data_IF_574758027028
#
_entry.id   IF_574758027028
#
_cell.length_a   1.000
_cell.length_b   1.000
_cell.length_c   1.000
_cell.angle_alpha   90.00
_cell.angle_beta   90.00
_cell.angle_gamma   90.00
#
_symmetry.space_group_name_H-M   'P 1'
#
loop_
_entity.id
_entity.type
_entity.pdbx_description
1 polymer ?
#
# COMPACT_ATOMS: atom_id res chain seq x y z
N UNK A 1 31.51 99.69 -5.19
CA UNK A 1 30.82 98.25 -4.66
C UNK A 1 30.84 97.07 -5.03
N UNK A 2 31.65 96.35 -5.09
CA UNK A 2 31.94 95.07 -5.69
C UNK A 2 30.80 94.25 -5.61
N UNK A 3 30.62 93.08 -6.50
CA UNK A 3 29.59 92.27 -6.64
C UNK A 3 30.04 90.97 -6.54
N UNK A 4 29.94 90.15 -5.09
CA UNK A 4 30.61 89.38 -4.81
C UNK A 4 29.74 87.90 -6.09
N UNK A 5 30.48 87.54 -6.75
CA UNK A 5 30.08 86.10 -7.44
C UNK A 5 29.82 85.31 -6.53
N UNK A 6 28.95 84.40 -6.17
CA UNK A 6 28.60 82.91 -5.59
C UNK A 6 28.84 81.74 -6.77
N UNK A 7 30.17 81.13 -6.46
CA UNK A 7 30.50 79.78 -6.79
C UNK A 7 30.16 78.55 -6.36
N UNK A 8 29.08 78.24 -7.19
CA UNK A 8 28.17 77.13 -7.28
C UNK A 8 29.16 76.18 -6.75
N UNK A 9 29.70 74.92 -6.15
CA UNK A 9 30.27 73.59 -5.72
C UNK A 9 29.17 72.51 -6.74
N UNK A 10 29.50 72.61 -8.03
CA UNK A 10 29.34 70.92 -8.43
C UNK A 10 29.56 69.93 -7.78
N UNK A 11 27.97 69.41 -7.47
CA UNK A 11 28.24 67.41 -6.62
C UNK A 11 28.55 66.76 -7.41
N UNK A 12 29.96 65.89 -7.34
CA UNK A 12 30.16 64.66 -8.49
C UNK A 12 29.15 64.05 -8.64
N UNK A 13 28.73 63.81 -10.18
CA UNK A 13 27.51 62.94 -10.04
C UNK A 13 27.74 61.23 -9.97
N UNK A 14 27.20 60.83 -9.08
CA UNK A 14 27.32 59.43 -8.88
C UNK A 14 27.37 58.85 -10.11
N UNK A 15 28.55 57.98 -10.64
CA UNK A 15 28.66 57.09 -12.10
C UNK A 15 26.85 56.64 -12.20
N UNK A 16 26.33 56.00 -12.77
CA UNK A 16 25.16 55.63 -13.20
C UNK A 16 25.37 54.65 -14.15
N UNK A 17 24.78 53.33 -13.86
CA UNK A 17 25.40 52.10 -13.99
C UNK A 17 24.80 52.28 -15.55
N UNK A 18 25.86 51.16 -16.59
CA UNK A 18 25.68 51.04 -17.42
C UNK A 18 24.19 49.92 -18.47
N UNK A 19 23.90 50.59 -19.04
CA UNK A 19 23.11 49.29 -19.81
C UNK A 19 23.57 47.74 -19.57
N UNK A 20 24.85 48.12 -20.00
CA UNK A 20 25.78 46.91 -20.01
C UNK A 20 25.62 45.87 -19.14
N UNK A 21 26.44 46.61 -18.01
CA UNK A 21 26.53 46.28 -16.54
C UNK A 21 24.96 45.84 -16.04
N UNK A 22 24.03 46.05 -16.43
CA UNK A 22 22.59 45.56 -15.97
C UNK A 22 22.49 44.45 -16.99
N UNK A 23 22.52 44.20 -17.92
CA UNK A 23 22.25 43.45 -18.84
C UNK A 23 23.35 42.27 -18.30
N UNK A 24 24.36 42.30 -18.48
CA UNK A 24 25.18 41.01 -17.80
C UNK A 24 24.80 40.68 -16.08
N UNK A 25 24.71 41.47 -15.48
CA UNK A 25 23.98 41.08 -13.85
C UNK A 25 22.40 40.23 -14.11
N UNK A 26 21.98 40.80 -15.36
CA UNK A 26 20.57 40.07 -15.47
C UNK A 26 20.54 38.72 -16.12
N UNK A 27 22.17 38.34 -16.97
CA UNK A 27 22.28 36.83 -17.48
C UNK A 27 22.66 36.54 -16.42
N UNK A 28 23.78 36.87 -15.82
CA UNK A 28 24.46 35.86 -14.29
C UNK A 28 23.35 35.55 -13.35
N UNK A 29 22.51 36.69 -13.12
CA UNK A 29 21.03 36.31 -12.39
C UNK A 29 19.91 35.05 -13.13
N UNK A 30 20.27 35.38 -14.30
CA UNK A 30 18.96 34.15 -14.78
C UNK A 30 20.00 33.01 -14.83
N UNK A 31 20.94 32.54 -15.14
CA UNK A 31 21.97 31.68 -15.22
C UNK A 31 21.88 30.80 -13.75
N UNK A 32 22.27 31.65 -12.59
CA UNK A 32 22.35 31.15 -11.51
C UNK A 32 20.67 30.69 -10.96
N UNK A 33 20.08 31.26 -11.27
CA UNK A 33 18.66 30.97 -10.87
C UNK A 33 17.89 29.71 -11.58
N UNK A 34 18.62 29.42 -13.01
CA UNK A 34 18.07 28.22 -13.83
C UNK A 34 18.58 27.10 -12.60
N UNK A 35 20.02 27.37 -12.35
CA UNK A 35 20.41 26.21 -11.98
C UNK A 35 20.12 25.44 -10.63
N UNK A 36 19.57 26.67 -9.69
CA UNK A 36 19.08 26.74 -8.58
C UNK A 36 17.66 25.65 -8.38
N UNK A 37 16.95 26.21 -9.39
CA UNK A 37 15.77 25.64 -9.61
C UNK A 37 15.56 24.24 -9.69
N UNK A 38 16.67 23.75 -10.92
CA UNK A 38 16.65 22.13 -10.97
C UNK A 38 17.33 21.62 -9.71
N UNK A 39 18.23 22.03 -8.74
CA UNK A 39 18.21 21.49 -7.96
C UNK A 39 17.62 21.49 -6.69
N UNK A 40 16.44 22.38 -6.23
CA UNK A 40 15.43 22.55 -5.95
C UNK A 40 14.59 22.12 -5.81
N UNK A 41 13.90 21.67 -7.20
CA UNK A 41 13.13 20.56 -7.69
C UNK A 41 13.89 18.92 -7.06
N UNK A 42 14.94 18.75 -7.72
CA UNK A 42 15.43 17.34 -7.41
C UNK A 42 15.73 17.29 -5.54
N UNK A 43 15.91 18.02 -4.71
CA UNK A 43 15.36 17.93 -3.26
C UNK A 43 14.57 17.71 -2.89
N UNK A 44 13.46 18.41 -3.51
CA UNK A 44 12.18 18.25 -3.30
C UNK A 44 11.55 17.27 -3.26
N UNK A 45 11.85 16.64 -4.69
CA UNK A 45 11.25 15.17 -5.20
C UNK A 45 12.27 13.96 -4.16
N UNK A 46 13.15 14.35 -4.10
CA UNK A 46 14.05 12.97 -2.70
C UNK A 46 13.37 13.25 -1.86
N UNK A 47 12.74 14.81 -0.73
CA UNK A 47 12.05 15.04 0.24
C UNK A 47 11.13 14.02 0.41
N UNK A 48 10.06 13.47 -0.95
CA UNK A 48 8.84 13.32 -1.28
C UNK A 48 8.72 12.01 -0.69
N UNK A 49 9.93 11.15 -1.86
CA UNK A 49 10.60 9.92 -1.80
C UNK A 49 10.78 9.57 -0.05
N UNK A 50 11.74 10.32 0.55
CA UNK A 50 12.21 9.64 1.57
C UNK A 50 10.94 9.65 2.81
N UNK A 51 9.97 10.63 2.41
CA UNK A 51 8.71 11.36 3.53
C UNK A 51 7.91 9.93 3.29
N UNK A 52 7.65 9.19 1.95
CA UNK A 52 6.78 8.55 1.98
C UNK A 52 7.39 7.28 1.87
N UNK A 53 8.43 6.89 1.66
CA UNK A 53 9.33 5.62 2.79
C UNK A 53 8.98 5.44 4.06
N UNK A 54 9.26 6.43 4.87
CA UNK A 54 9.12 6.62 6.83
C UNK A 54 7.31 6.26 6.61
N UNK A 55 6.93 7.34 5.84
CA UNK A 55 5.15 6.95 5.42
C UNK A 55 5.33 5.08 6.15
N UNK A 56 5.47 4.49 4.39
CA UNK A 56 5.31 3.02 4.08
C UNK A 56 5.75 1.92 5.62
N UNK A 57 7.11 2.70 6.10
CA UNK A 57 7.81 1.93 7.23
C UNK A 57 6.72 1.88 8.12
N UNK A 58 6.48 3.03 8.90
CA UNK A 58 5.47 2.75 9.96
C UNK A 58 4.34 1.88 9.74
N UNK A 59 3.69 2.09 8.73
CA UNK A 59 2.38 1.52 8.34
C UNK A 59 2.85 -0.33 8.40
N UNK A 60 3.69 -0.60 7.92
CA UNK A 60 4.77 -1.91 8.05
C UNK A 60 4.61 -2.67 9.46
N UNK A 61 5.27 -1.43 10.22
CA UNK A 61 5.75 -1.68 11.65
C UNK A 61 4.14 -2.15 12.79
N UNK A 62 3.08 -1.55 11.88
CA UNK A 62 1.93 -1.22 13.24
C UNK A 62 1.06 -2.35 12.44
N UNK A 63 0.80 -2.82 11.06
CA UNK A 63 0.73 -3.99 10.44
C UNK A 63 1.07 -4.95 10.70
N UNK A 64 2.25 -5.36 10.40
CA UNK A 64 2.94 -6.67 10.74
C UNK A 64 2.62 -6.84 12.31
N UNK A 65 2.75 -6.21 13.18
CA UNK A 65 2.36 -6.55 15.04
C UNK A 65 0.73 -7.34 14.87
N UNK A 66 -0.10 -6.96 13.85
CA UNK A 66 -1.14 -7.11 14.10
C UNK A 66 -1.12 -7.99 12.83
N UNK A 67 -0.16 -8.55 11.90
CA UNK A 67 -0.31 -9.80 11.53
C UNK A 67 0.25 -11.20 11.93
N UNK A 68 1.17 -10.63 12.99
CA UNK A 68 1.91 -11.80 13.83
C UNK A 68 1.20 -12.36 14.78
N UNK A 69 0.08 -11.46 15.31
CA UNK A 69 -0.82 -11.87 16.53
C UNK A 69 -2.15 -12.61 16.09
N UNK A 70 -1.96 -13.22 14.64
CA UNK A 70 -2.89 -14.13 14.07
C UNK A 70 -2.42 -15.25 14.03
N UNK A 71 -0.68 -15.61 14.21
CA UNK A 71 -0.53 -16.50 14.44
C UNK A 71 -0.48 -17.58 15.97
N UNK A 72 -0.56 -16.79 16.62
CA UNK A 72 -0.63 -16.94 18.10
C UNK A 72 -2.37 -16.77 18.26
N UNK A 73 -3.33 -16.84 17.84
CA UNK A 73 -4.85 -16.06 18.12
C UNK A 73 -5.32 -17.50 18.16
N UNK A 74 -5.78 -17.70 19.32
CA UNK A 74 -7.04 -19.30 19.66
C UNK A 74 -8.26 -18.62 19.08
N UNK A 75 -8.55 -19.55 18.50
CA UNK A 75 -9.85 -19.97 17.73
C UNK A 75 -10.43 -21.17 18.21
N UNK A 76 -12.23 -21.19 18.25
CA UNK A 76 -12.69 -22.15 18.89
C UNK A 76 -12.56 -23.61 17.73
N UNK A 77 -12.28 -24.43 18.29
CA UNK A 77 -11.50 -25.90 17.78
C UNK A 77 -13.09 -26.65 17.13
N UNK A 78 -12.87 -26.75 15.69
CA UNK A 78 -13.99 -27.74 15.44
C UNK A 78 -14.25 -29.04 16.39
N UNK A 79 -15.14 -29.19 16.93
CA UNK A 79 -15.61 -30.32 17.78
C UNK A 79 -15.74 -31.75 17.02
N UNK A 80 -16.15 -31.39 15.25
CA UNK A 80 -16.78 -32.39 14.82
C UNK A 80 -15.30 -32.80 13.72
N UNK A 81 -15.52 -33.87 13.15
CA UNK A 81 -14.64 -34.19 11.72
C UNK A 81 -13.44 -34.44 12.64
N UNK A 82 -12.57 -35.55 11.78
CA UNK A 82 -11.53 -36.07 11.33
C UNK A 82 -10.43 -34.99 12.21
N UNK A 83 -9.20 -35.48 12.66
CA UNK A 83 -8.29 -34.34 12.98
C UNK A 83 -7.90 -33.28 11.45
N UNK A 84 -7.66 -34.09 10.06
CA UNK A 84 -7.35 -33.12 9.60
C UNK A 84 -8.53 -32.26 8.85
N UNK A 85 -9.54 -32.50 9.16
CA UNK A 85 -11.15 -31.64 9.03
C UNK A 85 -11.39 -30.42 10.02
N UNK A 86 -10.55 -30.94 11.50
CA UNK A 86 -10.53 -29.86 12.22
C UNK A 86 -9.41 -28.75 12.30
N UNK A 87 -8.22 -29.63 11.65
CA UNK A 87 -7.35 -28.44 11.14
C UNK A 87 -7.21 -27.65 9.83
N UNK A 88 -7.90 -27.81 9.09
CA UNK A 88 -8.56 -27.25 7.95
C UNK A 88 -9.57 -25.86 8.36
N UNK A 89 -10.69 -26.75 9.52
CA UNK A 89 -11.71 -25.42 9.86
C UNK A 89 -10.69 -24.43 10.79
N UNK A 90 -9.97 -24.62 11.37
CA UNK A 90 -8.90 -23.90 11.88
C UNK A 90 -8.05 -22.76 10.77
N UNK A 91 -7.86 -22.90 9.69
CA UNK A 91 -6.87 -22.53 8.88
C UNK A 91 -8.13 -21.16 8.36
N UNK A 92 -9.01 -21.69 8.10
CA UNK A 92 -10.45 -20.97 7.06
C UNK A 92 -11.23 -19.97 8.10
N UNK A 93 -11.03 -20.52 9.76
CA UNK A 93 -11.10 -19.42 10.76
C UNK A 93 -10.35 -18.39 10.82
N UNK A 94 -8.97 -18.66 10.84
CA UNK A 94 -7.75 -17.85 10.67
C UNK A 94 -7.91 -16.76 9.67
N UNK A 95 -8.22 -17.47 8.64
CA UNK A 95 -8.12 -16.58 7.19
C UNK A 95 -9.22 -15.68 7.13
N UNK A 96 -10.25 -16.18 7.35
CA UNK A 96 -11.66 -15.40 7.78
C UNK A 96 -11.18 -14.21 8.91
N UNK A 97 -10.94 -14.52 10.19
CA UNK A 97 -10.74 -13.31 11.13
C UNK A 97 -9.71 -12.51 10.59
N UNK A 98 -8.57 -12.55 9.39
CA UNK A 98 -7.44 -11.82 8.79
C UNK A 98 -8.23 -10.69 7.83
N UNK A 99 -9.02 -11.87 7.18
CA UNK A 99 -10.41 -11.22 6.07
C UNK A 99 -10.75 -9.54 7.24
N UNK A 100 -11.33 -10.19 7.79
CA UNK A 100 -12.38 -9.02 8.29
C UNK A 100 -11.69 -8.03 9.40
N UNK A 101 -10.63 -8.24 10.03
CA UNK A 101 -9.77 -7.75 10.99
C UNK A 101 -8.78 -6.70 10.00
N UNK A 102 -8.47 -7.43 8.89
CA UNK A 102 -7.31 -6.44 8.00
C UNK A 102 -8.06 -6.56 6.61
N UNK A 103 -9.25 -6.05 6.38
CA UNK A 103 -9.64 -5.64 5.17
C UNK A 103 -9.12 -5.09 4.27
N UNK A 104 -8.97 -5.45 2.86
CA UNK A 104 -8.21 -4.58 1.96
C UNK A 104 -9.65 -4.38 0.73
N UNK A 105 -10.54 -4.53 0.65
CA UNK A 105 -11.39 -4.31 -0.26
C UNK A 105 -13.11 -4.28 0.73
N UNK A 106 -14.24 -3.29 -0.01
CA UNK A 106 -15.43 -3.20 0.56
C UNK A 106 -16.02 -4.74 0.91
N UNK A 107 -15.59 -5.46 -0.30
CA UNK A 107 -16.59 -6.75 0.03
C UNK A 107 -15.74 -7.30 1.48
N UNK A 108 -14.87 -6.98 1.92
CA UNK A 108 -14.30 -8.01 3.40
C UNK A 108 -15.10 -7.27 3.67
N UNK A 109 -15.30 -5.88 4.29
CA UNK A 109 -16.36 -5.01 5.22
C UNK A 109 -17.60 -5.72 4.92
N UNK A 110 -18.44 -5.99 3.73
CA UNK A 110 -19.55 -5.83 3.60
C UNK A 110 -20.12 -7.51 3.54
N UNK A 111 -19.03 -8.23 3.57
CA UNK A 111 -19.70 -9.18 3.34
C UNK A 111 -19.54 -10.24 4.83
N UNK A 112 -21.07 -11.05 5.42
CA UNK A 112 -20.78 -11.63 6.32
C UNK A 112 -19.75 -12.83 6.74
N UNK A 113 -19.55 -13.32 7.55
CA UNK A 113 -18.21 -14.25 7.60
C UNK A 113 -19.09 -15.46 7.31
N UNK A 114 -18.60 -16.81 6.97
CA UNK A 114 -18.58 -17.84 6.20
C UNK A 114 -18.01 -18.76 7.38
N UNK A 115 -17.12 -18.63 7.82
CA UNK A 115 -16.07 -20.03 8.43
C UNK A 115 -16.32 -19.27 10.58
N UNK A 116 -16.75 -18.18 10.61
CA UNK A 116 -17.11 -18.11 11.94
C UNK A 116 -18.42 -18.12 12.52
N UNK A 117 -18.99 -18.31 13.28
CA UNK A 117 -20.46 -18.74 13.64
C UNK A 117 -21.14 -17.09 14.51
N UNK A 118 -20.00 -16.22 14.58
CA UNK A 118 -20.61 -15.37 14.62
C UNK A 118 -19.93 -14.04 14.37
N UNK A 119 -20.16 -12.45 13.99
CA UNK A 119 -19.87 -11.15 13.50
C UNK A 119 -18.77 -10.68 14.21
N UNK A 120 -17.51 -10.95 14.51
CA UNK A 120 -16.60 -9.93 14.96
C UNK A 120 -16.92 -8.37 15.44
N UNK A 121 -16.83 -7.92 16.63
CA UNK A 121 -16.86 -6.47 17.02
C UNK A 121 -16.40 -5.87 15.97
N UNK A 122 -15.13 -5.86 16.00
CA UNK A 122 -14.08 -5.04 15.28
C UNK A 122 -14.63 -4.51 13.53
N UNK A 123 -15.77 -5.73 12.82
CA UNK A 123 -16.76 -5.23 11.61
C UNK A 123 -17.64 -4.64 12.09
N UNK A 124 -18.02 -4.63 13.26
CA UNK A 124 -19.01 -3.87 13.04
C UNK A 124 -18.94 -2.22 13.54
N UNK A 125 -17.50 -2.43 13.88
CA UNK A 125 -16.85 -0.84 14.45
C UNK A 125 -16.52 -0.41 12.78
N UNK A 126 -15.99 -1.06 12.04
CA UNK A 126 -15.65 -0.72 10.45
C UNK A 126 -17.23 -0.71 10.03
N UNK A 127 -18.46 -0.64 9.71
CA UNK A 127 -19.42 -0.71 9.48
C UNK A 127 -19.89 0.78 9.90
N UNK A 128 -19.91 0.63 11.18
CA UNK A 128 -20.58 1.94 11.78
C UNK A 128 -19.20 3.32 11.57
N UNK A 129 -18.20 3.18 11.65
CA UNK A 129 -17.37 3.81 11.29
C UNK A 129 -17.43 4.44 9.64
N UNK A 130 -17.72 3.77 8.35
CA UNK A 130 -18.29 4.04 7.04
C UNK A 130 -19.61 4.81 7.22
N UNK A 131 -20.75 4.31 8.10
CA UNK A 131 -22.03 4.87 8.15
C UNK A 131 -22.09 6.64 8.75
N UNK A 132 -20.72 6.72 9.50
CA UNK A 132 -20.50 8.04 10.57
C UNK A 132 -19.90 9.16 9.38
N UNK A 133 -18.87 8.23 8.54
CA UNK A 133 -18.22 9.09 7.84
C UNK A 133 -18.73 9.81 6.78
N UNK A 134 -20.08 8.77 6.00
CA UNK A 134 -20.79 9.16 4.76
C UNK A 134 -22.03 9.87 5.33
N UNK A 135 -22.23 9.90 6.81
CA UNK A 135 -23.33 10.75 7.38
C UNK A 135 -24.52 9.78 6.89
N UNK A 136 -24.24 8.30 6.26
CA UNK A 136 -25.80 8.02 5.94
C UNK A 136 -26.73 7.66 6.81
N UNK A 137 -28.24 7.09 6.84
CA UNK A 137 -28.89 6.56 7.90
C UNK A 137 -28.63 5.13 8.01
N UNK A 138 -27.83 4.42 7.43
CA UNK A 138 -27.43 2.81 7.66
C UNK A 138 -26.40 2.80 7.15
N UNK A 139 -25.65 1.12 7.76
CA UNK A 139 -24.92 1.06 6.56
C UNK A 139 -25.14 0.66 5.13
N UNK A 140 -26.06 -0.03 4.81
CA UNK A 140 -26.69 -0.46 3.72
C UNK A 140 -26.28 0.68 2.89
N UNK A 141 -27.11 2.13 3.33
CA UNK A 141 -26.66 3.30 2.43
C UNK A 141 -25.37 3.87 2.06
N UNK A 142 -24.43 3.40 3.06
CA UNK A 142 -23.63 3.63 3.48
C UNK A 142 -22.45 2.84 1.91
N UNK A 143 -22.79 1.85 2.07
CA UNK A 143 -22.09 0.84 1.44
C UNK A 143 -22.58 1.30 0.00
N UNK A 144 -23.57 1.63 -0.61
CA UNK A 144 -24.36 1.87 -1.68
C UNK A 144 -23.51 3.21 -2.35
N UNK A 145 -23.30 4.11 -1.81
CA UNK A 145 -22.55 4.93 -1.66
C UNK A 145 -21.20 5.10 -1.43
N UNK A 146 -20.34 3.95 -1.15
CA UNK A 146 -18.98 3.85 -0.94
C UNK A 146 -18.58 3.11 -2.82
N UNK A 147 -17.14 4.11 -2.93
CA UNK A 147 -16.22 3.60 -4.30
C UNK A 147 -15.71 2.77 -4.31
N UNK A 148 -15.62 1.85 -5.41
CA UNK A 148 -14.71 0.57 -5.46
C UNK A 148 -13.16 1.34 -5.55
N UNK A 149 -13.01 2.43 -6.14
CA UNK A 149 -11.29 3.20 -6.77
C UNK A 149 -10.81 2.94 -5.85
N UNK A 150 -10.57 3.35 -4.62
CA UNK A 150 -9.90 3.48 -3.92
C UNK A 150 -9.85 2.56 -1.93
N UNK A 151 -10.59 1.58 -2.27
CA UNK A 151 -11.31 1.05 -1.49
C UNK A 151 -10.27 -0.04 -0.95
N UNK A 152 -8.89 0.04 -1.41
CA UNK A 152 -7.79 -0.68 -0.15
C UNK A 152 -7.32 0.19 0.37
N UNK A 153 -7.03 1.51 0.24
CA UNK A 153 -6.38 2.65 0.53
C UNK A 153 -7.88 3.16 1.78
N UNK A 154 -8.88 3.04 1.84
CA UNK A 154 -9.88 3.41 2.66
C UNK A 154 -9.68 2.02 3.73
N UNK A 155 -9.79 0.55 3.23
CA UNK A 155 -9.64 -0.10 4.37
C UNK A 155 -8.43 -0.09 5.30
N UNK A 156 -7.41 0.20 4.77
CA UNK A 156 -6.14 0.91 5.14
C UNK A 156 -6.03 2.38 6.34
N UNK A 157 -6.82 2.82 5.96
CA UNK A 157 -7.27 4.24 6.85
C UNK A 157 -8.18 3.21 8.10
N UNK A 158 -9.01 2.93 7.97
CA UNK A 158 -10.35 2.23 8.57
C UNK A 158 -9.26 1.22 10.00
N UNK A 159 -8.33 -0.02 9.00
CA UNK A 159 -7.39 -0.61 10.46
C UNK A 159 -6.40 0.25 10.66
N UNK A 160 -6.21 1.27 10.55
CA UNK A 160 -4.88 2.03 11.35
C UNK A 160 -5.77 2.83 12.24
N UNK A 161 -7.16 3.35 12.13
CA UNK A 161 -8.07 3.73 13.15
C UNK A 161 -8.14 3.07 14.03
N UNK A 162 -7.72 1.78 14.07
CA UNK A 162 -8.67 0.77 14.70
C UNK A 162 -7.52 0.43 16.02
N UNK A 163 -6.22 0.72 15.53
CA UNK A 163 -5.10 0.21 16.02
C UNK A 163 -4.84 1.61 16.96
N UNK A 164 -4.96 0.68 18.59
CA UNK A 164 -5.18 1.48 19.40
C UNK A 164 -3.76 1.16 20.56
N UNK A 165 -2.32 1.70 20.91
CA UNK A 165 -1.08 1.81 21.83
C UNK A 165 -1.42 2.78 22.67
N UNK A 166 -2.13 2.30 23.89
CA UNK A 166 -1.80 2.84 25.42
C UNK A 166 -3.07 4.49 24.70
N UNK A 167 -2.28 5.09 24.85
CA UNK A 167 -3.14 6.46 24.31
C UNK A 167 -2.98 7.08 23.15
N UNK A 168 -2.42 6.66 22.20
CA UNK A 168 -2.03 6.79 21.30
C UNK A 168 -2.82 5.73 19.85
N UNK A 169 -3.49 6.85 18.90
CA UNK A 169 -4.13 5.87 17.27
C UNK A 169 -2.86 5.76 16.62
N UNK A 170 -3.18 4.58 15.61
CA UNK A 170 -2.46 4.51 14.56
C UNK A 170 -2.77 5.58 13.50
N UNK A 171 -3.78 6.35 13.58
CA UNK A 171 -3.66 7.69 12.95
C UNK A 171 -2.95 8.92 13.68
N UNK A 172 -2.42 8.72 14.70
CA UNK A 172 -1.76 10.20 15.17
C UNK A 172 -0.11 10.18 14.75
N UNK A 173 0.33 9.43 13.96
CA UNK A 173 1.92 9.32 13.41
C UNK A 173 1.51 10.35 11.68
N UNK A 174 0.07 10.47 11.29
CA UNK A 174 0.22 10.80 9.92
C UNK A 174 -0.32 12.18 10.15
N UNK A 175 0.35 13.30 9.32
CA UNK A 175 -0.25 14.73 9.51
C UNK A 175 -1.77 14.76 8.71
N UNK A 176 -2.25 15.97 8.77
CA UNK A 176 -3.36 15.92 8.24
C UNK A 176 -3.68 16.33 6.78
N UNK A 177 -2.45 16.47 6.19
CA UNK A 177 -2.17 16.19 4.55
C UNK A 177 -1.84 14.94 4.29
N UNK A 178 -1.97 14.27 4.83
CA UNK A 178 -1.76 12.68 4.52
C UNK A 178 -2.55 11.86 5.00
N UNK A 179 -3.79 12.35 4.85
CA UNK A 179 -5.43 12.12 4.72
C UNK A 179 -6.08 12.67 4.35
N UNK A 180 -6.98 11.99 2.80
CA UNK A 180 -8.10 12.72 2.47
C UNK A 180 -8.69 12.08 1.99
N UNK A 181 -9.56 12.57 1.08
CA UNK A 181 -10.76 11.54 0.37
C UNK A 181 -10.67 12.29 -1.12
N UNK A 182 -9.66 11.33 -1.87
CA UNK A 182 -9.71 11.94 -3.32
C UNK A 182 -10.67 11.13 -4.54
N UNK A 183 -11.33 10.75 -4.07
CA UNK A 183 -12.54 9.72 -5.19
C UNK A 183 -13.88 10.84 -4.52
N UNK A 184 -13.70 11.51 -3.29
CA UNK A 184 -15.33 12.22 -2.77
C UNK A 184 -16.35 11.24 -2.50
N UNK A 185 -16.04 10.25 -1.75
CA UNK A 185 -17.24 10.04 -1.05
C UNK A 185 -17.32 9.54 -0.01
N UNK A 186 -16.63 10.48 0.79
CA UNK A 186 -16.59 10.37 2.25
C UNK A 186 -16.00 10.06 3.54
N UNK A 187 -15.37 8.57 2.59
CA UNK A 187 -14.27 7.70 3.31
C UNK A 187 -12.56 8.20 2.99
N UNK A 188 -12.25 8.19 4.28
CA UNK A 188 -11.39 8.86 3.86
C UNK A 188 -9.96 8.07 3.80
N UNK A 189 -8.73 7.85 2.77
CA UNK A 189 -7.51 7.63 2.39
C UNK A 189 -6.26 8.38 2.96
N UNK A 190 -5.38 7.08 3.27
CA UNK A 190 -3.76 7.58 3.48
C UNK A 190 -3.20 7.96 2.34
N UNK A 191 -2.69 9.01 2.41
CA UNK A 191 -2.19 9.47 1.15
C UNK A 191 -1.14 9.43 1.20
N UNK A 192 0.59 9.24 -0.02
CA UNK A 192 1.41 10.08 -0.18
C UNK A 192 2.02 11.09 -0.05
N UNK A 193 3.35 11.43 -0.23
CA UNK A 193 3.60 12.72 -0.40
C UNK A 193 3.36 13.16 -1.87
N UNK A 194 2.99 13.03 -2.99
CA UNK A 194 2.41 13.26 -4.11
C UNK A 194 0.75 13.24 -4.04
N UNK A 195 0.22 13.01 -2.92
CA UNK A 195 -0.92 13.44 -3.09
C UNK A 195 -2.08 11.94 -3.64
N UNK A 196 -0.98 10.52 -4.22
CA UNK A 196 -1.82 9.47 -4.16
C UNK A 196 -2.31 8.97 -2.96
N UNK A 197 -3.38 7.53 -2.91
CA UNK A 197 -3.38 6.84 -2.15
C UNK A 197 -2.55 5.66 -1.94
N UNK A 198 -2.06 4.89 -0.77
CA UNK A 198 -1.29 4.25 -0.56
C UNK A 198 -2.02 3.29 -0.29
N UNK A 199 -1.53 1.99 -1.45
CA UNK A 199 -2.46 1.27 -1.18
C UNK A 199 -1.96 -0.20 -0.28
N UNK A 200 -3.03 -1.17 -0.45
CA UNK A 200 -2.93 -1.95 0.78
C UNK A 200 -3.28 -3.85 -0.27
N UNK A 201 -2.28 -4.14 0.11
CA UNK A 201 -2.71 -5.85 -0.20
C UNK A 201 -2.45 -6.73 1.10
N UNK A 202 -3.75 -7.27 1.28
CA UNK A 202 -3.53 -8.12 2.76
C UNK A 202 -2.45 -9.22 2.33
N UNK A 203 -3.12 -10.05 1.05
CA UNK A 203 -2.42 -11.74 0.73
C UNK A 203 -2.06 -11.24 -0.88
N UNK A 204 -0.87 -10.69 -1.07
CA UNK A 204 -0.50 -10.55 -2.35
C UNK A 204 0.41 -11.59 -3.21
N UNK A 205 -0.03 -12.57 -3.63
CA UNK A 205 0.24 -13.92 -3.87
C UNK A 205 1.22 -13.89 -5.10
N UNK A 206 0.59 -12.67 -5.86
CA UNK A 206 1.49 -12.35 -6.70
C UNK A 206 2.73 -11.99 -6.90
N UNK A 207 2.80 -11.46 -5.57
CA UNK A 207 4.34 -10.24 -5.60
C UNK A 207 5.58 -11.31 -5.56
N UNK A 208 6.75 -10.88 -5.86
CA UNK A 208 6.97 -9.76 -6.90
C UNK A 208 7.32 -10.49 -8.41
N UNK A 209 6.46 -11.40 -7.98
CA UNK A 209 6.25 -11.81 -9.91
C UNK A 209 5.56 -11.11 -11.02
N UNK A 210 6.00 -10.67 -11.67
CA UNK A 210 5.69 -10.16 -13.60
C UNK A 210 4.67 -11.10 -13.96
N UNK A 211 3.53 -10.27 -14.14
CA UNK A 211 2.25 -11.01 -14.80
C UNK A 211 2.66 -11.33 -16.48
N UNK A 212 2.07 -12.31 -17.58
CA UNK A 212 2.91 -12.42 -18.70
C UNK A 212 4.06 -12.80 -19.25
N UNK A 213 4.58 -13.58 -17.97
CA UNK A 213 6.12 -13.85 -17.62
C UNK A 213 5.91 -15.20 -17.11
N UNK A 214 6.65 -16.17 -18.10
CA UNK A 214 7.35 -17.54 -17.32
C UNK A 214 7.70 -17.76 -15.76
N UNK A 215 6.77 -18.28 -15.00
CA UNK A 215 6.92 -18.57 -13.23
C UNK A 215 8.87 -18.20 -13.11
N UNK A 216 9.78 -18.44 -14.28
CA UNK A 216 11.20 -18.79 -13.84
C UNK A 216 11.75 -17.09 -14.06
N UNK A 217 10.85 -16.05 -14.68
CA UNK A 217 11.51 -14.80 -14.25
C UNK A 217 10.82 -14.10 -13.60
N UNK A 218 11.33 -14.28 -12.45
CA UNK A 218 11.63 -13.25 -11.26
C UNK A 218 12.32 -11.98 -11.40
N UNK A 219 11.95 -11.12 -11.31
CA UNK A 219 12.75 -9.61 -11.12
C UNK A 219 13.66 -10.12 -9.83
N UNK A 220 14.46 -10.35 -9.67
CA UNK A 220 15.36 -10.93 -8.44
C UNK A 220 15.99 -9.59 -7.80
N UNK A 221 15.24 -8.63 -8.25
CA UNK A 221 15.70 -6.90 -8.08
C UNK A 221 14.79 -6.27 -6.53
N UNK A 222 13.60 -7.36 -6.74
CA UNK A 222 12.38 -6.69 -5.81
C UNK A 222 12.64 -7.92 -4.48
N UNK A 223 13.27 -7.72 -3.40
CA UNK A 223 13.75 -8.52 -1.98
C UNK A 223 12.28 -9.35 -1.70
N UNK A 224 12.73 -10.68 -1.78
CA UNK A 224 11.21 -11.50 -1.83
C UNK A 224 11.37 -12.14 -0.19
N UNK A 225 10.47 -11.68 0.46
CA UNK A 225 10.29 -11.99 2.00
C UNK A 225 9.30 -13.16 1.95
N UNK A 226 8.40 -13.19 1.08
CA UNK A 226 7.49 -14.39 1.05
C UNK A 226 8.79 -15.69 -0.52
N UNK A 227 9.32 -16.58 0.69
CA UNK A 227 10.01 -17.63 0.23
C UNK A 227 8.81 -18.78 0.27
N UNK A 228 8.35 -19.82 -0.91
CA UNK A 228 7.91 -20.48 -1.15
C UNK A 228 8.32 -22.12 -0.93
N UNK A 229 9.82 -21.49 -0.01
CA UNK A 229 10.50 -22.97 0.47
C UNK A 229 10.41 -23.31 1.97
N UNK A 230 9.17 -21.77 2.54
CA UNK A 230 8.44 -22.44 3.61
C UNK A 230 7.22 -22.44 3.98
N UNK A 231 6.98 -23.11 4.75
CA UNK A 231 5.35 -23.70 4.58
C UNK A 231 4.59 -22.52 5.17
N UNK A 232 3.28 -21.71 4.99
CA UNK A 232 2.13 -21.13 5.24
C UNK A 232 2.34 -21.06 7.08
N UNK A 233 2.81 -19.96 7.78
CA UNK A 233 2.89 -20.42 9.49
C UNK A 233 1.52 -20.25 10.35
N UNK A 234 0.21 -19.97 9.42
CA UNK A 234 -0.90 -20.52 9.20
C UNK A 234 -1.12 -21.88 9.42
N UNK A 235 -0.92 -22.57 8.12
CA UNK A 235 -1.42 -23.96 7.53
C UNK A 235 0.38 -24.80 7.84
N UNK A 236 0.80 -25.11 9.45
CA UNK A 236 1.97 -25.48 9.62
C UNK A 236 1.71 -27.46 9.38
N UNK A 237 0.51 -27.56 9.27
CA UNK A 237 0.36 -29.14 8.45
C UNK A 237 -0.07 -29.12 7.31
N UNK A 238 0.24 -28.13 6.61
CA UNK A 238 -0.37 -28.22 4.72
C UNK A 238 -1.75 -28.89 4.76
N UNK A 239 -2.73 -28.49 5.58
CA UNK A 239 -3.68 -29.24 5.21
C UNK A 239 -5.15 -28.77 4.37
N UNK A 240 -4.53 -27.28 3.86
CA UNK A 240 -4.94 -26.55 2.29
C UNK A 240 -3.89 -26.26 1.25
N UNK A 241 -3.00 -26.85 1.29
CA UNK A 241 -1.64 -27.09 0.37
C UNK A 241 -0.61 -27.54 0.97
N UNK A 242 -0.45 -28.32 0.81
CA UNK A 242 0.95 -29.00 0.71
C UNK A 242 2.43 -28.99 0.55
N UNK A 243 3.18 -30.09 0.90
CA UNK A 243 4.60 -29.73 -0.42
C UNK A 243 4.62 -30.41 -1.51
N UNK A 244 4.73 -29.37 -2.27
CA UNK A 244 5.06 -29.54 -4.29
C UNK A 244 6.29 -29.54 -4.43
N UNK A 245 6.51 -31.39 -4.96
CA UNK A 245 7.52 -31.46 -5.46
C UNK A 245 7.42 -31.59 -7.21
N UNK A 246 7.83 -30.45 -7.48
CA UNK A 246 8.35 -30.37 -9.30
C UNK A 246 9.30 -30.91 -9.72
N UNK A 247 9.52 -31.76 -10.33
CA UNK A 247 10.32 -32.71 -10.58
C UNK A 247 11.71 -31.75 -11.49
N UNK A 248 11.25 -30.61 -11.86
CA UNK A 248 12.63 -29.69 -12.22
C UNK A 248 13.45 -28.75 -11.08
N UNK A 249 12.49 -29.03 -9.71
CA UNK A 249 13.55 -28.31 -8.48
C UNK A 249 14.39 -29.46 -7.34
N UNK A 250 15.29 -29.00 -7.20
CA UNK A 250 15.38 -30.26 -6.06
C UNK A 250 15.36 -29.69 -4.67
N UNK A 251 14.81 -28.37 -4.66
CA UNK A 251 14.35 -27.69 -3.80
C UNK A 251 12.44 -28.21 -3.11
N UNK A 252 12.66 -27.79 -2.43
CA UNK A 252 11.24 -28.15 -1.37
C UNK A 252 10.28 -27.08 -1.26
N UNK A 253 9.43 -27.11 -2.08
CA UNK A 253 8.69 -26.40 -2.44
C UNK A 253 6.99 -26.30 -1.45
N UNK A 254 5.97 -25.23 -1.66
CA UNK A 254 5.12 -25.32 -0.94
C UNK A 254 3.97 -24.66 -1.40
N UNK A 255 2.43 -24.91 -2.27
CA UNK A 255 1.77 -24.57 -2.69
C UNK A 255 1.35 -23.29 -1.97
N UNK A 256 1.13 -23.67 -0.90
CA UNK A 256 0.97 -22.31 0.48
C UNK A 256 1.99 -21.82 1.42
N UNK A 257 2.74 -20.78 0.81
CA UNK A 257 3.67 -20.43 1.69
C UNK A 257 3.52 -18.89 2.41
N UNK A 258 4.75 -18.36 3.48
CA UNK A 258 3.70 -17.20 4.13
C UNK A 258 3.59 -15.78 2.77
N UNK A 259 2.10 -15.18 3.16
CA UNK A 259 1.95 -14.14 2.75
C UNK A 259 2.60 -13.07 3.65
N UNK A 260 3.04 -12.14 3.39
CA UNK A 260 2.94 -10.77 3.96
C UNK A 260 2.46 -9.73 3.60
N UNK A 261 1.75 -8.62 4.27
CA UNK A 261 1.14 -7.67 3.79
C UNK A 261 1.76 -6.54 2.65
N UNK A 262 1.23 -6.84 1.53
CA UNK A 262 1.93 -5.58 0.83
C UNK A 262 1.80 -4.14 1.09
N UNK A 263 2.21 -3.33 1.52
CA UNK A 263 2.13 -1.28 1.23
C UNK A 263 2.35 -1.40 0.13
N UNK A 264 1.82 -0.26 -0.22
CA UNK A 264 2.55 0.43 -1.54
C UNK A 264 2.33 1.84 -2.14
N UNK A 265 3.16 2.28 -2.26
CA UNK A 265 2.93 4.03 -3.19
C UNK A 265 3.64 3.87 -4.70
N UNK A 266 2.90 4.70 -5.62
CA UNK A 266 2.71 5.02 -6.99
C UNK A 266 4.45 5.59 -7.11
N UNK A 267 4.77 5.96 -6.08
CA UNK A 267 6.05 7.06 -6.23
C UNK A 267 6.24 7.52 -7.05
N UNK A 268 7.61 8.42 -7.71
CA UNK A 268 7.30 9.18 -8.35
C UNK A 268 6.41 9.55 -9.38
N UNK A 269 6.36 8.60 -10.92
CA UNK A 269 5.68 8.17 -11.75
C UNK A 269 3.94 8.16 -11.44
N UNK A 270 3.71 8.22 -10.82
CA UNK A 270 2.28 7.93 -10.16
C UNK A 270 1.63 7.10 -10.52
N UNK A 271 2.20 6.00 -10.53
CA UNK A 271 1.66 4.82 -11.34
C UNK A 271 1.99 3.09 -10.85
N UNK A 272 0.82 2.79 -10.12
CA UNK A 272 1.17 2.03 -9.27
C UNK A 272 1.60 0.08 -10.03
N UNK A 273 1.04 0.15 -11.24
CA UNK A 273 2.27 -0.94 -12.00
C UNK A 273 1.66 -2.17 -11.47
N UNK A 274 0.64 -2.62 -10.52
CA UNK A 274 0.58 -3.40 -9.01
C UNK A 274 -0.96 -4.12 -9.64
N UNK A 275 -0.84 -5.49 -9.66
CA UNK A 275 -2.78 -6.19 -9.61
C UNK A 275 -3.01 -5.59 -8.39
N UNK A 276 -4.39 -5.12 -8.24
CA UNK A 276 -4.53 -5.30 -7.06
C UNK A 276 -6.10 -5.68 -6.69
N UNK A 277 -6.47 -6.36 -8.23
CA UNK A 277 -7.96 -7.79 -7.96
C UNK A 277 -7.83 -8.12 -9.20
N UNK A 278 -8.57 -9.72 -9.05
CA UNK A 278 -8.70 -10.85 -9.89
C UNK A 278 -10.15 -10.80 -10.62
N UNK A 279 -10.40 -11.61 -11.52
CA UNK A 279 -11.75 -11.91 -11.55
C UNK A 279 -11.90 -13.36 -11.05
N UNK A 280 -13.24 -13.97 -10.86
CA UNK A 280 -13.54 -14.87 -10.52
C UNK A 280 -13.78 -15.91 -11.52
N UNK A 281 -13.43 -17.22 -11.51
CA UNK A 281 -14.31 -18.11 -12.91
C UNK A 281 -15.62 -17.86 -13.99
N UNK A 282 -16.15 -16.62 -13.21
CA UNK A 282 -17.38 -16.08 -13.58
C UNK A 282 -17.40 -14.64 -14.55
N UNK A 283 -16.17 -14.29 -14.17
CA UNK A 283 -16.00 -12.85 -14.24
C UNK A 283 -16.24 -11.29 -13.73
N UNK A 284 -16.85 -12.09 -12.27
CA UNK A 284 -17.29 -11.08 -10.96
C UNK A 284 -15.59 -10.78 -10.86
N UNK A 285 -15.56 -9.03 -10.07
CA UNK A 285 -14.59 -9.22 -9.14
C UNK A 285 -14.16 -9.82 -7.96
N UNK A 286 -13.21 -10.49 -7.43
CA UNK A 286 -12.88 -11.37 -6.79
C UNK A 286 -13.53 -10.89 -5.10
N UNK A 287 -13.98 -11.83 -4.72
CA UNK A 287 -14.70 -11.35 -3.18
C UNK A 287 -14.24 -12.65 -2.39
N UNK A 288 -13.20 -12.18 -1.46
CA UNK A 288 -12.36 -13.64 -0.62
C UNK A 288 -13.68 -14.70 0.25
N UNK A 289 -14.90 -14.04 0.48
CA UNK A 289 -15.54 -14.67 1.02
C UNK A 289 -15.92 -15.86 -0.11
N UNK A 290 -16.40 -15.61 -1.15
CA UNK A 290 -16.94 -16.53 -2.05
C UNK A 290 -16.30 -17.31 -2.54
N UNK A 291 -14.82 -17.12 -2.84
CA UNK A 291 -13.90 -18.04 -2.92
C UNK A 291 -14.36 -19.65 -2.63
N UNK A 292 -13.34 -20.71 -3.46
CA UNK A 292 -13.47 -21.97 -2.76
C UNK A 292 -11.87 -22.20 -2.87
N UNK A 293 -11.56 -22.81 -1.76
CA UNK A 293 -12.03 -22.78 -0.40
C UNK A 293 -12.29 -21.44 0.13
N UNK A 294 -13.30 -20.64 0.94
CA UNK A 294 -13.71 -19.65 1.44
C UNK A 294 -12.21 -18.88 2.18
N UNK A 295 -12.03 -17.77 1.43
CA UNK A 295 -10.99 -16.65 2.03
C UNK A 295 -9.21 -17.48 1.61
N UNK A 296 -9.48 -18.33 0.62
CA UNK A 296 -8.74 -18.71 0.08
C UNK A 296 -7.57 -17.43 -0.90
N UNK A 297 -6.26 -17.56 -0.04
CA UNK A 297 -5.49 -16.09 -0.55
C UNK A 297 -4.47 -16.47 -1.61
N UNK A 298 -4.27 -17.43 -2.17
CA UNK A 298 -3.75 -18.35 -3.23
C UNK A 298 -4.68 -18.49 -4.23
N UNK A 299 -5.38 -17.41 -4.79
CA UNK A 299 -6.66 -17.83 -5.87
C UNK A 299 -5.56 -16.88 -6.80
N UNK A 300 -5.97 -17.33 -8.18
CA UNK A 300 -5.83 -17.24 -9.53
C UNK A 300 -6.64 -16.55 -10.57
N UNK A 301 -6.50 -16.04 -11.33
CA UNK A 301 -7.47 -15.99 -12.19
C UNK A 301 -6.82 -16.17 -13.64
N UNK A 302 -7.47 -17.50 -14.42
CA UNK A 302 -6.98 -18.49 -14.91
C UNK A 302 -7.53 -17.99 -16.95
N UNK A 303 -8.64 -17.24 -16.85
CA UNK A 303 -9.80 -17.10 -18.10
C UNK A 303 -8.77 -16.41 -19.72
N UNK A 304 -7.75 -15.53 -18.95
CA UNK A 304 -6.73 -15.41 -20.47
C UNK A 304 -5.72 -16.37 -20.96
N UNK A 305 -5.71 -17.33 -20.36
CA UNK A 305 -4.46 -18.26 -20.68
C UNK A 305 -2.97 -18.04 -20.00
N UNK A 306 -3.20 -17.32 -19.10
CA UNK A 306 -1.56 -16.97 -18.12
C UNK A 306 -2.93 -16.81 -16.62
N UNK A 307 -1.66 -17.04 -15.51
CA UNK A 307 -2.29 -17.01 -14.73
C UNK A 307 -1.98 -15.55 -14.25
N UNK A 308 -3.58 -14.89 -14.10
CA UNK A 308 -3.07 -13.52 -12.73
C UNK A 308 -3.37 -13.64 -11.40
N UNK A 309 -2.63 -13.38 -10.58
CA UNK A 309 -2.29 -13.42 -9.37
C UNK A 309 -2.26 -11.76 -8.85
N UNK A 310 -3.09 -11.79 -7.64
CA UNK A 310 -3.34 -10.50 -6.91
C UNK A 310 -1.95 -9.87 -5.90
N UNK A 311 -1.79 -8.92 -6.84
CA UNK A 311 0.07 -8.35 -6.00
C UNK A 311 0.93 -8.39 -7.30
N UNK A 312 0.48 -9.42 -8.30
CA UNK A 312 1.40 -9.59 -9.35
C UNK A 312 1.59 -7.74 -10.23
N UNK A 313 2.93 -7.34 -10.76
CA UNK A 313 3.35 -6.27 -11.42
C UNK A 313 3.06 -6.60 -13.36
N UNK A 314 2.01 -5.49 -13.34
CA UNK A 314 1.67 -5.56 -14.87
C UNK A 314 2.59 -5.55 -15.65
N UNK A 315 3.32 -4.99 -15.68
CA UNK A 315 4.49 -4.70 -17.10
C UNK A 315 6.27 -5.19 -16.28
N UNK A 316 6.48 -5.15 -17.80
CA UNK A 316 8.27 -5.52 -17.84
C UNK A 316 9.13 -4.04 -17.65
N UNK A 317 8.31 -3.52 -18.48
CA UNK A 317 9.04 -1.69 -18.20
C UNK A 317 10.05 -1.42 -17.53
N UNK A 318 9.98 -1.79 -16.36
CA UNK A 318 10.69 -1.06 -15.31
C UNK A 318 10.24 -0.16 -14.76
N UNK A 319 9.06 0.55 -15.24
CA UNK A 319 8.26 1.68 -14.22
C UNK A 319 7.91 1.33 -13.03
N UNK A 320 7.79 -0.13 -12.48
CA UNK A 320 7.39 -0.49 -11.11
C UNK A 320 8.44 0.11 -10.07
N UNK A 321 9.70 0.08 -10.45
CA UNK A 321 10.82 0.24 -10.15
C UNK A 321 11.00 1.27 -8.81
N UNK A 322 10.18 2.19 -9.30
CA UNK A 322 10.16 3.74 -8.65
C UNK A 322 9.23 3.65 -7.44
N UNK A 323 8.31 2.73 -7.81
CA UNK A 323 7.01 2.68 -6.19
C UNK A 323 7.70 2.06 -5.26
N UNK A 324 7.15 2.17 -4.42
CA UNK A 324 7.92 2.33 -2.75
C UNK A 324 7.28 1.67 -2.08
N UNK A 325 7.80 0.25 -2.11
CA UNK A 325 6.72 -0.89 -1.55
C UNK A 325 7.63 -1.55 -0.13
N UNK A 326 6.90 -1.70 1.12
CA UNK A 326 7.30 -1.98 2.30
C UNK A 326 8.44 -3.36 1.79
N UNK A 327 8.16 -4.11 0.93
CA UNK A 327 8.85 -5.61 1.05
C UNK A 327 10.24 -5.15 0.20
N UNK A 328 10.43 -4.27 -0.42
CA UNK A 328 11.61 -3.93 -0.41
C UNK A 328 12.60 -3.00 0.48
N UNK A 329 11.94 -2.14 1.07
CA UNK A 329 12.20 -1.54 2.52
C UNK A 329 12.66 -1.92 3.20
N UNK A 330 11.75 -3.16 3.84
CA UNK A 330 12.52 -4.43 4.65
C UNK A 330 13.76 -5.01 5.08
N UNK A 331 13.85 -5.43 3.98
CA UNK A 331 15.11 -5.97 3.62
C UNK A 331 16.69 -5.06 3.36
N UNK A 332 16.20 -3.48 3.04
CA UNK A 332 17.12 -2.54 3.10
C UNK A 332 17.37 -2.83 4.71
N UNK A 333 16.37 -2.44 5.06
CA UNK A 333 17.08 -2.04 6.64
C UNK A 333 17.82 -2.92 7.77
N UNK A 334 18.24 -4.33 7.24
CA UNK A 334 18.65 -5.06 7.36
C UNK A 334 20.13 -5.53 6.77
N UNK A 335 20.36 -4.53 5.76
CA UNK A 335 21.75 -4.35 5.15
C UNK A 335 22.78 -3.49 6.06
N UNK A 336 22.11 -2.59 7.57
CA UNK A 336 23.73 -1.83 8.15
C UNK A 336 24.06 -2.65 9.50
#
# INVERSE_FOLDING_TARGET
MPITARQFVRRPLRPAFTLVELLVVMGVLAMLSSLVLVGLASAAEQARVNRTRSQVQKIHELLMTRWEEYRYRRIEASKSGDVRTRLTSRVDKIREMMRIEMPDRKTDVSNAPVSLSTVPALQLRYQRSITNAKGAANYAAAVSGWSDANESSECLYMILASIQSGETNGLDFFKPSEIGDTDGDGVPEILDAWGKPILFLRWPYGYPNIENVSPAQRRNGLSQIMDNTTPDPFDPLGVRGGRTTTSTSPRVEYAHFPLHPLIFSAGPDELYNIRTGINDSSGNAIAYSSTTPPNNPYMEDTTAGYSKRIGAILDKSGDELDNITNHVLVIAGNSQ
#
